data_IF_669128211114
#
_entry.id   IF_669128211114
#
_cell.length_a   1.000
_cell.length_b   1.000
_cell.length_c   1.000
_cell.angle_alpha   90.00
_cell.angle_beta   90.00
_cell.angle_gamma   90.00
#
_symmetry.space_group_name_H-M   'P 1'
#
loop_
_entity.id
_entity.type
_entity.pdbx_description
1 polymer ?
#
# COMPACT_ATOMS: atom_id res chain seq x y z
N UNK A 1 10.91 6.60 -1.63
CA UNK A 1 10.72 6.15 -0.19
C UNK A 1 10.68 4.57 0.38
N UNK A 2 9.41 4.18 -0.35
CA UNK A 2 9.50 2.83 -0.52
C UNK A 2 10.48 1.79 -1.31
N UNK A 3 10.96 2.50 -1.89
CA UNK A 3 12.31 1.47 -2.80
C UNK A 3 13.27 1.35 -2.14
N UNK A 4 13.63 1.42 -0.10
CA UNK A 4 14.27 0.91 0.55
C UNK A 4 14.59 -0.40 0.85
N UNK A 5 13.11 -1.19 0.56
CA UNK A 5 13.00 -2.56 1.18
C UNK A 5 13.42 -3.43 0.02
N UNK A 6 14.49 -3.93 -0.39
CA UNK A 6 14.47 -4.90 -1.63
C UNK A 6 13.89 -6.12 -1.42
N UNK A 7 12.76 -6.63 -0.67
CA UNK A 7 12.40 -7.64 -0.83
C UNK A 7 10.71 -6.76 -1.70
N UNK A 8 10.70 -5.80 -2.12
CA UNK A 8 9.30 -5.54 -2.74
C UNK A 8 9.85 -5.42 -4.39
N UNK A 9 10.82 -5.53 -4.63
CA UNK A 9 11.72 -5.01 -6.16
C UNK A 9 11.73 -6.67 -6.46
N UNK A 10 10.74 -7.06 -6.81
CA UNK A 10 10.96 -9.25 -7.72
C UNK A 10 11.31 -8.20 -8.94
N UNK A 11 12.86 -7.75 -9.37
CA UNK A 11 13.71 -7.90 -10.67
C UNK A 11 14.83 -9.59 -10.55
N UNK A 12 13.88 -10.66 -11.21
CA UNK A 12 14.47 -11.07 -12.34
C UNK A 12 12.81 -12.19 -12.98
N UNK A 13 12.82 -12.33 -14.00
CA UNK A 13 12.11 -13.11 -14.67
C UNK A 13 12.59 -14.76 -14.95
N UNK A 14 12.04 -15.66 -13.87
CA UNK A 14 12.05 -16.87 -13.84
C UNK A 14 11.43 -17.23 -15.49
N UNK A 15 12.19 -17.39 -16.40
CA UNK A 15 11.73 -18.24 -18.04
C UNK A 15 10.82 -19.76 -17.69
N UNK A 16 9.75 -19.68 -17.22
CA UNK A 16 9.26 -21.09 -17.50
C UNK A 16 8.78 -21.62 -18.79
N UNK A 17 9.27 -22.34 -19.33
CA UNK A 17 9.57 -23.20 -20.40
C UNK A 17 8.10 -24.23 -20.34
N UNK A 18 7.36 -23.63 -21.28
CA UNK A 18 5.64 -24.12 -21.62
C UNK A 18 6.38 -26.01 -22.11
N UNK A 19 5.71 -26.48 -21.13
CA UNK A 19 5.10 -28.04 -21.11
C UNK A 19 3.83 -28.11 -21.76
N UNK A 20 2.91 -28.58 -22.97
CA UNK A 20 2.26 -28.62 -23.71
C UNK A 20 1.44 -30.04 -22.90
N UNK A 21 0.70 -30.15 -22.35
CA UNK A 21 -0.23 -31.67 -22.30
C UNK A 21 -1.21 -31.88 -22.45
N UNK A 22 -1.74 -32.49 -23.45
CA UNK A 22 -3.17 -32.61 -24.27
C UNK A 22 -3.68 -33.53 -23.36
N UNK A 23 -4.92 -33.36 -23.13
CA UNK A 23 -5.66 -34.13 -22.54
C UNK A 23 -7.00 -34.30 -23.72
N UNK A 24 -7.49 -35.45 -24.22
CA UNK A 24 -8.31 -35.40 -24.93
C UNK A 24 -10.18 -35.27 -24.69
N UNK A 25 -10.89 -34.70 -26.13
CA UNK A 25 -12.14 -35.05 -25.89
C UNK A 25 -13.23 -36.12 -25.29
N UNK A 26 -13.89 -36.21 -24.56
CA UNK A 26 -14.88 -37.09 -23.90
C UNK A 26 -16.26 -36.18 -24.50
N UNK A 27 -16.62 -36.49 -24.72
CA UNK A 27 -18.75 -36.34 -25.25
C UNK A 27 -19.28 -37.32 -24.75
N UNK A 28 -20.37 -36.97 -24.08
CA UNK A 28 -21.91 -37.62 -23.87
C UNK A 28 -23.20 -36.29 -23.13
N UNK A 29 -23.79 -36.25 -23.56
CA UNK A 29 -25.26 -37.12 -23.96
C UNK A 29 -26.48 -36.80 -23.52
N UNK A 30 -27.43 -35.94 -24.12
CA UNK A 30 -28.69 -35.65 -23.53
C UNK A 30 -29.37 -35.87 -22.27
N UNK A 31 -29.94 -34.57 -21.84
CA UNK A 31 -31.67 -34.48 -21.51
C UNK A 31 -31.97 -33.30 -21.32
N UNK A 32 -33.14 -33.21 -22.53
CA UNK A 32 -34.27 -31.86 -22.56
C UNK A 32 -35.13 -32.35 -21.32
N UNK A 33 -35.54 -31.40 -20.83
CA UNK A 33 -37.16 -30.96 -20.24
C UNK A 33 -37.11 -30.15 -19.74
N UNK A 34 -38.14 -28.77 -20.46
CA UNK A 34 -38.52 -27.60 -21.22
C UNK A 34 -39.50 -27.66 -19.81
N UNK A 35 -39.54 -26.21 -19.00
CA UNK A 35 -40.12 -25.58 -17.99
C UNK A 35 -40.09 -24.33 -18.46
N UNK A 36 -41.37 -23.71 -19.96
CA UNK A 36 -41.37 -21.83 -19.88
C UNK A 36 -41.52 -21.40 -18.60
N UNK A 37 -41.16 -20.38 -17.56
CA UNK A 37 -41.72 -19.69 -16.86
C UNK A 37 -41.27 -18.80 -17.31
N UNK A 38 -42.49 -17.77 -18.16
CA UNK A 38 -42.54 -16.45 -18.54
C UNK A 38 -42.37 -15.66 -17.51
N UNK A 39 -41.15 -15.10 -16.83
CA UNK A 39 -40.62 -13.94 -16.32
C UNK A 39 -40.59 -13.20 -16.83
N UNK A 40 -41.99 -11.94 -17.12
CA UNK A 40 -41.73 -10.29 -17.41
C UNK A 40 -40.69 -9.94 -16.73
N UNK A 41 -39.36 -9.84 -17.68
CA UNK A 41 -38.78 -8.83 -17.05
C UNK A 41 -38.57 -7.50 -17.03
N UNK A 42 -39.39 -6.81 -15.97
CA UNK A 42 -39.38 -5.56 -15.95
C UNK A 42 -37.76 -5.15 -16.34
N UNK A 43 -36.97 -4.67 -17.21
CA UNK A 43 -35.76 -3.99 -17.58
C UNK A 43 -35.55 -2.71 -17.12
N UNK A 44 -35.17 -2.54 -15.47
CA UNK A 44 -34.63 -1.13 -14.90
C UNK A 44 -33.49 -1.61 -15.64
N UNK A 45 -32.74 -0.93 -16.48
CA UNK A 45 -31.19 -0.42 -16.82
C UNK A 45 -30.98 0.70 -15.87
N UNK A 46 -30.31 -0.24 -14.54
CA UNK A 46 -29.76 1.08 -13.41
C UNK A 46 -28.24 1.01 -14.39
N UNK A 47 -28.44 2.32 -15.04
CA UNK A 47 -27.03 2.69 -15.54
C UNK A 47 -26.79 3.65 -14.24
N UNK A 48 -26.06 3.04 -13.10
CA UNK A 48 -25.61 3.96 -11.94
C UNK A 48 -24.50 5.19 -12.34
N UNK A 49 -25.58 6.04 -12.81
CA UNK A 49 -24.56 7.40 -13.33
C UNK A 49 -23.50 7.82 -11.99
N UNK A 50 -22.00 7.68 -12.24
CA UNK A 50 -21.60 8.11 -11.54
C UNK A 50 -21.78 9.69 -11.20
N UNK A 51 -22.07 10.11 -9.66
CA UNK A 51 -22.41 11.16 -9.32
C UNK A 51 -21.54 12.40 -10.15
N UNK A 52 -21.83 13.19 -10.79
CA UNK A 52 -21.06 14.17 -11.94
C UNK A 52 -20.85 14.95 -10.91
N UNK A 53 -18.94 14.42 -10.50
CA UNK A 53 -17.85 15.62 -10.04
C UNK A 53 -17.48 16.45 -10.79
N UNK A 54 -17.74 17.52 -10.82
CA UNK A 54 -17.81 18.92 -11.60
C UNK A 54 -16.16 19.39 -11.15
N UNK A 55 -15.20 20.17 -11.72
CA UNK A 55 -14.09 20.36 -11.68
C UNK A 55 -14.12 21.55 -10.33
N UNK A 56 -13.31 21.85 -9.65
CA UNK A 56 -12.66 22.91 -8.71
C UNK A 56 -13.10 24.32 -9.50
N UNK A 57 -13.63 25.12 -8.82
CA UNK A 57 -13.64 26.39 -9.50
C UNK A 57 -12.07 27.53 -10.24
N UNK A 58 -12.31 27.90 -10.92
CA UNK A 58 -11.17 28.31 -11.81
C UNK A 58 -10.49 28.78 -10.55
N UNK A 59 -9.30 28.79 -10.58
CA UNK A 59 -8.06 29.36 -9.09
C UNK A 59 -8.29 28.45 -7.88
N UNK A 60 -9.23 27.50 -8.02
CA UNK A 60 -9.09 26.89 -6.58
C UNK A 60 -9.10 25.60 -6.74
N UNK A 61 -8.41 24.79 -7.72
CA UNK A 61 -7.99 23.49 -7.61
C UNK A 61 -7.89 22.77 -8.81
N UNK A 62 -7.70 21.79 -9.27
CA UNK A 62 -7.09 21.18 -10.75
C UNK A 62 -7.87 19.74 -11.01
N UNK A 63 -8.55 19.21 -11.72
CA UNK A 63 -9.17 18.06 -11.58
C UNK A 63 -8.78 16.53 -12.53
N UNK A 64 -8.10 15.93 -12.19
CA UNK A 64 -7.36 14.61 -13.24
C UNK A 64 -8.83 13.18 -13.38
N UNK A 65 -8.58 12.75 -14.57
CA UNK A 65 -9.75 12.38 -15.12
C UNK A 65 -9.20 11.17 -15.65
N UNK A 66 -8.98 10.05 -15.37
CA UNK A 66 -9.45 8.57 -15.99
C UNK A 66 -10.75 7.77 -16.46
N UNK A 67 -11.00 7.86 -18.17
CA UNK A 67 -11.78 7.10 -18.49
C UNK A 67 -11.46 5.68 -19.16
N UNK A 68 -11.67 4.45 -19.25
CA UNK A 68 -11.03 3.36 -19.81
C UNK A 68 -12.50 2.94 -20.06
N UNK A 69 -12.58 1.13 -20.64
CA UNK A 69 -13.28 0.59 -20.92
C UNK A 69 -12.67 -0.57 -20.06
N UNK A 70 -13.40 -1.58 -19.48
CA UNK A 70 -12.96 -3.10 -18.57
C UNK A 70 -13.60 -4.14 -19.16
N UNK A 71 -13.30 -4.94 -19.94
CA UNK A 71 -13.82 -6.49 -20.09
C UNK A 71 -14.20 -6.98 -19.04
N UNK A 72 -15.56 -7.77 -19.28
CA UNK A 72 -15.85 -8.74 -18.38
C UNK A 72 -14.81 -9.70 -17.77
N UNK A 73 -15.12 -9.62 -16.14
CA UNK A 73 -14.15 -10.61 -15.10
C UNK A 73 -12.96 -10.15 -14.98
N UNK A 74 -12.46 -8.69 -15.88
CA UNK A 74 -10.83 -7.91 -15.42
C UNK A 74 -10.54 -7.77 -14.33
N UNK A 75 -9.96 -7.83 -13.91
CA UNK A 75 -8.55 -7.01 -12.74
C UNK A 75 -7.88 -7.03 -13.44
N UNK A 76 -7.44 -5.09 -12.90
CA UNK A 76 -6.56 -4.84 -13.41
C UNK A 76 -5.87 -3.02 -12.51
N UNK A 77 -4.97 -3.16 -12.59
CA UNK A 77 -4.52 -1.63 -12.20
C UNK A 77 -3.91 -1.38 -13.30
N UNK A 78 -4.78 0.67 -13.57
CA UNK A 78 -4.51 1.42 -14.80
C UNK A 78 -3.93 2.43 -14.49
N UNK A 79 -3.22 2.76 -14.59
CA UNK A 79 -2.02 3.99 -15.00
C UNK A 79 -2.33 5.45 -15.63
N UNK A 80 -2.39 6.72 -15.57
CA UNK A 80 -1.99 7.64 -16.75
C UNK A 80 -1.28 8.36 -15.92
N UNK A 81 -0.27 9.42 -16.59
CA UNK A 81 0.75 10.31 -16.20
C UNK A 81 0.12 11.85 -16.73
N UNK A 82 0.57 12.86 -15.29
CA UNK A 82 0.04 14.16 -15.50
C UNK A 82 1.45 15.16 -15.29
N UNK A 83 1.36 16.22 -15.51
CA UNK A 83 2.09 17.02 -14.97
C UNK A 83 1.27 18.13 -14.55
N UNK A 84 1.73 18.31 -13.33
CA UNK A 84 1.30 19.73 -12.32
C UNK A 84 1.42 21.04 -13.36
N UNK A 85 0.53 21.75 -12.51
CA UNK A 85 0.40 23.39 -13.06
C UNK A 85 1.88 23.98 -12.56
N UNK A 86 2.84 25.02 -13.77
CA UNK A 86 3.86 25.24 -13.72
C UNK A 86 4.00 26.11 -12.00
N UNK A 87 2.92 27.10 -11.81
CA UNK A 87 2.82 27.17 -10.46
C UNK A 87 2.81 26.24 -8.94
N UNK A 88 3.11 24.89 -9.39
CA UNK A 88 2.84 23.51 -8.61
C UNK A 88 1.20 23.65 -7.89
N UNK A 89 0.67 22.86 -7.15
CA UNK A 89 -0.20 22.87 -6.64
C UNK A 89 0.03 23.12 -4.84
N UNK A 90 -0.82 23.50 -3.79
CA UNK A 90 -0.86 23.31 -2.76
C UNK A 90 -2.22 22.98 -2.06
N UNK A 91 -1.94 21.74 -2.07
CA UNK A 91 -2.96 20.41 -1.87
C UNK A 91 -3.52 20.92 -0.43
N UNK A 92 -4.87 21.15 -0.28
CA UNK A 92 -5.34 21.19 1.43
C UNK A 92 -6.28 20.05 1.16
N UNK A 93 -7.41 19.99 0.41
CA UNK A 93 -8.29 18.56 0.51
C UNK A 93 -8.64 18.35 -0.97
N UNK A 94 -8.96 17.00 -0.92
CA UNK A 94 -9.08 16.01 -1.94
C UNK A 94 -10.77 15.33 -2.31
N UNK A 95 -11.24 15.88 -2.99
CA UNK A 95 -12.77 14.89 -3.59
C UNK A 95 -12.49 13.75 -4.64
N UNK A 96 -13.31 12.94 -4.37
CA UNK A 96 -12.66 11.66 -5.59
C UNK A 96 -14.01 11.12 -6.29
N UNK A 97 -14.32 10.94 -7.34
CA UNK A 97 -15.85 9.88 -7.47
C UNK A 97 -15.10 8.97 -8.36
N UNK A 98 -15.98 7.84 -8.33
CA UNK A 98 -15.17 6.59 -9.28
C UNK A 98 -16.74 5.69 -9.33
N UNK A 99 -16.31 4.61 -10.82
CA UNK A 99 -17.36 4.11 -10.88
C UNK A 99 -17.29 3.07 -10.11
N UNK A 100 -18.28 2.12 -9.67
CA UNK A 100 -18.55 1.30 -8.66
C UNK A 100 -17.85 -0.55 -9.72
N UNK A 101 -16.90 -0.92 -8.83
CA UNK A 101 -16.29 -1.67 -9.02
C UNK A 101 -14.54 -1.57 -9.36
N UNK A 102 -14.47 -0.36 -9.15
CA UNK A 102 -13.02 0.19 -8.53
C UNK A 102 -12.78 -0.47 -7.46
N UNK A 103 -11.65 -0.51 -6.63
CA UNK A 103 -11.31 -0.37 -5.42
C UNK A 103 -10.26 0.89 -4.66
N UNK A 104 -9.69 1.12 -5.58
CA UNK A 104 -8.98 2.41 -5.04
C UNK A 104 -8.29 3.31 -6.14
N UNK A 105 -8.42 4.60 -6.50
CA UNK A 105 -7.62 5.53 -6.85
C UNK A 105 -7.17 6.65 -5.98
N UNK A 106 -5.91 6.47 -6.67
CA UNK A 106 -4.42 7.77 -5.75
C UNK A 106 -3.94 8.31 -7.17
N UNK A 107 -3.57 9.12 -6.52
CA UNK A 107 -2.42 10.20 -7.38
C UNK A 107 -1.20 10.52 -6.21
N UNK A 108 -0.15 10.33 -7.16
CA UNK A 108 1.12 10.13 -6.92
C UNK A 108 2.02 11.19 -7.38
N UNK A 109 2.74 11.71 -6.45
CA UNK A 109 4.02 12.09 -6.63
C UNK A 109 4.89 11.38 -7.65
N UNK A 110 5.84 11.82 -8.23
CA UNK A 110 6.76 10.72 -8.79
C UNK A 110 7.98 11.53 -8.63
N UNK A 111 9.51 10.68 -8.58
CA UNK A 111 10.56 11.68 -8.71
C UNK A 111 11.28 11.71 -10.61
N UNK A 112 10.13 11.35 -10.86
CA UNK A 112 10.72 12.06 -12.67
C UNK A 112 10.73 13.35 -13.46
N UNK A 113 11.84 13.99 -13.62
CA UNK A 113 11.80 15.13 -14.20
C UNK A 113 11.25 15.10 -15.22
N UNK A 114 10.86 14.17 -16.35
CA UNK A 114 9.82 14.30 -17.47
C UNK A 114 9.30 12.85 -17.38
N UNK A 115 8.15 12.45 -18.34
CA UNK A 115 7.25 11.64 -18.08
C UNK A 115 7.78 10.32 -19.00
N UNK A 116 8.53 9.35 -18.13
CA UNK A 116 9.10 8.27 -18.60
C UNK A 116 8.77 7.34 -19.67
N UNK A 117 9.00 7.34 -20.49
CA UNK A 117 8.92 6.06 -21.48
C UNK A 117 9.60 4.83 -21.71
N UNK A 118 10.06 4.23 -20.03
CA UNK A 118 10.45 3.19 -19.80
C UNK A 118 9.74 2.85 -18.52
N UNK A 119 9.23 1.56 -17.88
CA UNK A 119 8.84 1.44 -16.64
C UNK A 119 10.20 0.72 -16.03
N UNK A 120 9.90 0.44 -14.51
CA UNK A 120 11.24 0.06 -14.23
C UNK A 120 11.82 -1.35 -14.26
N UNK A 121 10.95 -2.30 -14.66
CA UNK A 121 11.09 -3.34 -15.78
C UNK A 121 12.32 -3.10 -17.05
N UNK A 122 12.10 -2.15 -17.41
CA UNK A 122 13.08 -1.49 -18.79
C UNK A 122 12.22 -1.83 -19.76
N UNK A 123 11.00 -2.17 -20.03
CA UNK A 123 10.21 -2.45 -20.65
C UNK A 123 9.78 -0.89 -21.13
N UNK A 124 9.72 -0.69 -22.48
CA UNK A 124 8.88 0.45 -23.12
C UNK A 124 7.34 0.59 -23.01
N UNK A 125 7.21 1.80 -22.72
CA UNK A 125 5.13 1.91 -22.28
C UNK A 125 4.93 2.91 -23.38
N UNK A 126 3.95 3.28 -23.66
CA UNK A 126 3.33 4.43 -24.73
C UNK A 126 2.62 4.75 -23.18
N UNK A 127 3.61 6.08 -22.97
CA UNK A 127 2.73 6.91 -21.09
C UNK A 127 1.84 8.05 -21.94
N UNK A 128 1.91 8.35 -23.25
CA UNK A 128 1.13 9.24 -23.69
C UNK A 128 -0.61 9.22 -23.70
N UNK A 129 -1.37 7.92 -22.94
CA UNK A 129 -2.33 7.58 -22.48
C UNK A 129 -2.12 6.66 -21.58
N UNK A 130 -3.50 6.41 -21.05
CA UNK A 130 -4.05 5.13 -20.57
C UNK A 130 -3.54 3.75 -20.41
N UNK A 131 -2.62 3.73 -19.56
CA UNK A 131 -1.92 2.32 -19.96
C UNK A 131 -2.32 1.09 -18.59
N UNK A 132 -1.70 -0.04 -18.90
CA UNK A 132 -1.93 -0.80 -17.88
C UNK A 132 -0.88 -0.99 -16.75
N UNK A 133 -0.86 -1.19 -15.26
CA UNK A 133 0.42 -1.44 -14.52
C UNK A 133 0.18 -2.76 -14.06
N UNK A 134 0.17 -3.72 -14.62
CA UNK A 134 0.23 -5.29 -14.22
C UNK A 134 0.94 -5.28 -13.19
N UNK A 135 2.22 -5.02 -12.47
CA UNK A 135 2.85 -5.63 -11.59
C UNK A 135 2.07 -4.69 -10.11
N UNK A 136 1.09 -3.45 -10.47
CA UNK A 136 1.33 -2.54 -9.74
C UNK A 136 1.84 -1.20 -9.81
N UNK A 137 1.46 0.32 -9.97
CA UNK A 137 1.56 1.33 -9.95
C UNK A 137 3.09 1.59 -9.51
N UNK A 138 3.20 1.06 -7.54
CA UNK A 138 4.47 1.53 -7.31
C UNK A 138 5.64 0.59 -7.54
N UNK A 139 5.62 -0.64 -8.40
CA UNK A 139 6.37 -1.71 -9.02
C UNK A 139 6.99 -1.19 -10.41
N UNK A 140 6.04 -0.83 -11.08
CA UNK A 140 5.73 -0.38 -12.71
C UNK A 140 6.61 0.86 -12.73
N UNK A 141 6.46 2.00 -11.68
CA UNK A 141 7.05 3.17 -11.91
C UNK A 141 7.49 3.53 -10.27
N UNK A 142 8.40 4.75 -10.41
CA UNK A 142 8.71 5.39 -9.79
C UNK A 142 8.08 6.44 -8.89
N UNK A 143 7.61 6.43 -7.42
CA UNK A 143 6.67 7.62 -6.77
C UNK A 143 7.41 7.81 -5.32
N UNK A 144 6.99 9.00 -5.05
CA UNK A 144 7.82 9.69 -4.12
C UNK A 144 6.49 10.16 -2.69
N UNK A 145 5.37 9.41 -3.13
CA UNK A 145 4.69 9.88 -2.12
C UNK A 145 2.96 9.55 -3.01
N UNK A 146 1.91 9.77 -2.24
CA UNK A 146 0.53 9.96 -2.49
C UNK A 146 0.04 11.25 -2.14
N UNK A 147 -0.34 12.21 -2.94
CA UNK A 147 -1.11 14.01 -2.93
C UNK A 147 -2.46 13.85 -2.90
N UNK A 148 -3.08 12.51 -3.34
CA UNK A 148 -4.76 12.75 -3.48
C UNK A 148 -5.39 11.07 -3.65
N UNK A 149 -6.64 11.19 -3.30
CA UNK A 149 -6.81 10.02 -3.12
C UNK A 149 -8.19 9.38 -2.72
N UNK A 150 -8.67 7.96 -2.95
CA UNK A 150 -9.80 7.42 -2.18
C UNK A 150 -9.54 5.72 -2.60
N UNK A 151 -10.56 5.20 -1.66
CA UNK A 151 -10.89 3.66 -1.20
C UNK A 151 -12.11 3.64 -1.25
N UNK A 152 -13.23 4.86 -1.14
CA UNK A 152 -14.08 4.11 -1.08
C UNK A 152 -15.46 5.41 -1.99
N UNK A 153 -15.60 4.51 -2.90
CA UNK A 153 -16.76 4.95 -4.50
C UNK A 153 -17.94 5.85 -3.54
N UNK A 154 -18.28 5.46 -2.65
CA UNK A 154 -19.37 6.41 -1.81
C UNK A 154 -18.98 8.04 -1.49
N UNK A 155 -18.05 8.58 -2.39
CA UNK A 155 -16.88 9.66 -1.92
C UNK A 155 -15.61 9.37 -0.71
N UNK A 156 -14.68 9.83 -0.56
CA UNK A 156 -13.79 9.70 0.34
C UNK A 156 -13.01 10.85 -0.02
N UNK A 157 -11.90 11.37 1.23
CA UNK A 157 -10.83 12.54 0.71
C UNK A 157 -9.88 11.62 1.85
N UNK A 158 -8.51 11.28 1.04
CA UNK A 158 -7.31 11.01 1.61
C UNK A 158 -6.54 12.47 2.22
N UNK A 159 -7.00 13.28 1.93
CA UNK A 159 -6.29 14.73 1.96
C UNK A 159 -7.68 15.46 2.68
N UNK A 160 -7.70 15.78 4.02
CA UNK A 160 -8.42 16.80 4.58
C UNK A 160 -7.32 17.62 5.84
N UNK A 161 -6.73 18.99 5.16
CA UNK A 161 -5.69 19.69 6.09
C UNK A 161 -6.68 20.98 6.50
N UNK A 162 -6.27 21.99 7.34
CA UNK A 162 -6.90 23.36 8.07
C UNK A 162 -6.78 23.80 6.85
N UNK A 163 -7.26 25.20 6.61
CA UNK A 163 -7.29 25.94 5.87
C UNK A 163 -6.54 26.51 5.39
N UNK A 164 -5.20 26.75 6.33
CA UNK A 164 -3.72 27.43 6.20
C UNK A 164 -2.67 26.47 5.58
N UNK A 165 -2.88 25.01 5.92
CA UNK A 165 -2.54 23.95 5.44
C UNK A 165 -2.33 23.10 4.41
N UNK A 166 -1.32 22.71 3.75
CA UNK A 166 -1.02 22.25 2.78
C UNK A 166 -0.08 20.89 2.46
N UNK A 167 -0.63 19.83 1.53
CA UNK A 167 0.51 19.50 0.41
C UNK A 167 1.32 20.02 -0.34
N UNK A 168 2.60 20.34 -0.58
CA UNK A 168 3.23 21.09 -1.88
C UNK A 168 3.56 19.78 -2.66
N UNK A 169 2.86 20.57 -4.30
CA UNK A 169 3.43 19.66 -5.36
C UNK A 169 4.10 20.88 -6.26
N UNK A 170 5.37 20.46 -6.57
CA UNK A 170 6.52 21.37 -7.33
C UNK A 170 5.67 21.47 -8.31
N UNK A 171 5.99 23.13 -8.98
CA UNK A 171 5.34 23.05 -10.37
C UNK A 171 6.10 22.77 -11.39
N UNK A 172 5.42 21.54 -12.69
CA UNK A 172 6.01 20.81 -13.65
C UNK A 172 5.99 19.76 -13.06
N UNK A 173 5.81 18.70 -11.75
CA UNK A 173 5.85 17.50 -10.96
C UNK A 173 5.52 16.43 -12.18
N UNK A 174 5.91 15.75 -12.13
CA UNK A 174 5.42 14.18 -12.73
C UNK A 174 4.39 14.06 -12.03
N UNK A 175 2.93 13.42 -12.36
CA UNK A 175 2.42 13.01 -11.36
C UNK A 175 1.86 11.62 -12.17
N UNK A 176 1.70 10.39 -11.10
CA UNK A 176 0.33 9.08 -12.05
C UNK A 176 -0.56 9.08 -11.02
N UNK A 177 -1.90 8.87 -11.72
CA UNK A 177 -3.11 8.80 -11.44
C UNK A 177 -3.00 7.24 -11.69
N UNK A 178 -3.19 6.13 -10.76
CA UNK A 178 -3.96 5.17 -10.76
C UNK A 178 -4.63 4.77 -10.27
N UNK A 179 -5.38 3.66 -10.56
CA UNK A 179 -6.56 2.92 -10.48
C UNK A 179 -6.89 1.90 -10.47
N UNK A 180 -7.14 1.39 -9.19
CA UNK A 180 -7.42 -0.76 -9.71
C UNK A 180 -8.91 -1.01 -9.83
N UNK A 181 -8.84 -1.30 -10.78
CA UNK A 181 -10.37 -2.16 -10.93
C UNK A 181 -10.61 -3.18 -11.18
N UNK A 182 -12.40 -3.86 -11.06
CA UNK A 182 -12.60 -4.99 -10.71
C UNK A 182 -13.89 -4.77 -11.38
N UNK A 183 -13.88 -5.95 -12.56
CA UNK A 183 -15.04 -5.81 -13.45
C UNK A 183 -15.63 -7.01 -13.01
N UNK A 184 -16.45 -7.39 -12.18
CA UNK A 184 -16.94 -9.05 -11.80
C UNK A 184 -18.02 -8.90 -12.95
N UNK A 185 -18.54 -8.20 -13.56
CA UNK A 185 -19.73 -8.50 -14.40
C UNK A 185 -19.62 -9.09 -15.78
N UNK A 186 -20.93 -9.80 -16.32
CA UNK A 186 -20.66 -10.40 -17.24
C UNK A 186 -20.80 -9.07 -18.54
N UNK A 187 -20.65 -8.29 -18.70
CA UNK A 187 -20.26 -7.05 -19.69
C UNK A 187 -19.52 -6.40 -19.46
N UNK A 188 -19.27 -5.55 -20.15
CA UNK A 188 -17.85 -4.70 -20.66
C UNK A 188 -18.30 -3.38 -19.52
N UNK A 189 -17.73 -2.62 -19.21
CA UNK A 189 -17.91 -1.33 -17.97
C UNK A 189 -17.11 -0.27 -18.43
N UNK A 190 -17.89 0.46 -18.65
CA UNK A 190 -16.89 2.38 -18.92
C UNK A 190 -16.81 2.57 -17.34
N UNK A 191 -15.60 2.59 -17.35
CA UNK A 191 -15.34 3.32 -15.66
C UNK A 191 -14.39 4.39 -15.94
N UNK A 192 -15.16 5.17 -14.79
CA UNK A 192 -14.23 6.57 -15.07
C UNK A 192 -13.82 6.81 -13.41
N UNK A 193 -12.79 7.51 -13.44
CA UNK A 193 -12.11 8.25 -11.81
C UNK A 193 -11.82 9.72 -12.66
N UNK A 194 -12.22 10.11 -11.33
CA UNK A 194 -12.04 11.74 -11.19
C UNK A 194 -11.77 12.80 -9.68
N UNK A 195 -10.82 12.88 -9.37
CA UNK A 195 -9.68 13.37 -8.75
C UNK A 195 -9.68 14.64 -8.73
N UNK A 196 -10.96 15.35 -7.69
CA UNK A 196 -10.58 16.96 -7.70
C UNK A 196 -9.47 17.27 -6.73
N UNK A 197 -8.56 18.15 -7.01
CA UNK A 197 -7.63 18.83 -5.42
C UNK A 197 -7.83 20.25 -5.55
N UNK A 198 -7.99 20.56 -4.01
CA UNK A 198 -8.31 21.88 -3.85
C UNK A 198 -7.00 22.66 -3.28
N UNK A 199 -6.91 23.67 -3.36
CA UNK A 199 -5.48 24.30 -3.11
C UNK A 199 -6.00 25.37 -2.74
N UNK A 200 -5.00 25.64 -1.72
CA UNK A 200 -5.06 27.48 -0.80
C UNK A 200 -4.38 28.36 -1.67
N UNK A 201 -4.45 29.34 -1.69
CA UNK A 201 -3.49 30.97 -1.65
C UNK A 201 -2.26 30.66 -1.07
N UNK A 202 -1.04 30.57 -1.91
CA UNK A 202 -0.09 30.69 -1.48
C UNK A 202 0.36 31.40 -0.34
N UNK A 203 -0.06 32.66 -0.14
CA UNK A 203 -0.20 33.67 0.83
C UNK A 203 -1.12 33.39 2.19
N UNK A 204 -2.07 32.53 2.07
CA UNK A 204 -2.39 31.75 3.16
C UNK A 204 -1.57 31.02 3.88
N UNK A 205 -0.82 29.94 3.17
CA UNK A 205 -0.25 29.17 3.47
C UNK A 205 0.47 28.98 4.44
N UNK A 206 0.54 28.75 6.34
CA UNK A 206 1.46 28.48 7.03
C UNK A 206 1.90 27.74 7.15
N UNK A 207 2.08 26.84 6.77
CA UNK A 207 2.53 25.23 7.46
C UNK A 207 2.02 24.10 6.20
N UNK A 208 3.53 23.05 5.79
CA UNK A 208 3.25 22.12 5.23
C UNK A 208 2.47 20.89 5.67
N UNK A 209 1.74 20.51 5.36
CA UNK A 209 0.52 19.13 5.50
C UNK A 209 1.80 17.69 4.80
N UNK A 210 1.60 16.78 5.39
CA UNK A 210 1.54 15.49 4.38
C UNK A 210 0.68 14.61 4.55
N UNK A 211 0.90 12.65 4.17
CA UNK A 211 0.56 11.82 4.76
C UNK A 211 1.34 10.43 4.92
N UNK A 212 0.49 10.15 6.06
CA UNK A 212 0.99 9.14 6.75
C UNK A 212 0.35 7.98 5.44
N UNK A 213 1.26 7.10 5.28
CA UNK A 213 0.80 5.82 4.22
C UNK A 213 1.58 4.69 4.73
N UNK A 214 1.57 4.21 5.84
CA UNK A 214 1.80 3.11 6.78
C UNK A 214 1.59 1.80 5.92
N UNK A 215 2.18 1.30 5.53
CA UNK A 215 2.10 -0.21 5.05
C UNK A 215 3.29 -1.35 6.14
N UNK A 216 2.55 -2.31 5.93
CA UNK A 216 3.08 -3.44 7.14
C UNK A 216 3.27 -4.35 5.99
N UNK A 217 4.45 -5.11 5.80
CA UNK A 217 4.58 -6.29 4.13
C UNK A 217 4.35 -7.25 4.98
N UNK A 218 4.73 -7.81 6.51
CA UNK A 218 4.85 -8.97 7.13
C UNK A 218 3.26 -9.69 6.96
N UNK A 219 2.43 -9.55 6.13
CA UNK A 219 1.55 -10.54 6.31
C UNK A 219 1.62 -12.06 5.58
N UNK A 220 0.99 -13.31 6.14
CA UNK A 220 0.62 -14.60 5.45
C UNK A 220 -0.37 -14.70 6.79
N UNK A 221 -1.40 -15.59 5.80
CA UNK A 221 -2.51 -16.00 6.34
C UNK A 221 -2.72 -17.51 5.48
N UNK A 222 -2.28 -18.63 6.59
CA UNK A 222 -2.61 -19.84 5.97
C UNK A 222 -3.78 -20.29 5.37
N UNK A 223 -3.85 -21.11 4.86
CA UNK A 223 -4.99 -22.16 4.11
C UNK A 223 -5.93 -21.91 5.21
N UNK A 224 -7.49 -21.94 4.91
CA UNK A 224 -8.33 -22.48 5.69
C UNK A 224 -8.57 -21.72 7.44
N UNK A 225 -7.53 -20.40 7.72
CA UNK A 225 -7.53 -20.36 8.79
C UNK A 225 -7.81 -19.01 8.98
N UNK A 226 -7.81 -18.31 10.28
CA UNK A 226 -7.45 -16.43 10.32
C UNK A 226 -5.87 -16.76 11.15
N UNK A 227 -5.36 -15.21 10.64
CA UNK A 227 -4.28 -15.12 10.82
C UNK A 227 -4.63 -13.08 11.40
N UNK A 228 -2.97 -12.52 11.92
CA UNK A 228 -3.33 -11.07 11.96
C UNK A 228 -1.82 -10.79 11.60
N UNK A 229 -1.95 -9.37 10.87
CA UNK A 229 -0.81 -8.78 10.84
C UNK A 229 -0.92 -7.67 11.43
N UNK A 230 0.24 -6.99 12.37
CA UNK A 230 0.38 -5.65 13.31
C UNK A 230 1.83 -5.10 13.17
N UNK A 231 1.60 -3.96 12.95
CA UNK A 231 3.02 -3.09 12.79
C UNK A 231 3.10 -1.93 13.85
N UNK A 232 4.15 -1.57 14.37
CA UNK A 232 3.75 -0.08 15.21
C UNK A 232 4.95 0.78 14.52
N UNK A 233 4.58 2.09 14.67
CA UNK A 233 5.50 2.87 14.00
C UNK A 233 5.80 4.10 15.08
N UNK A 234 6.86 4.43 15.10
CA UNK A 234 7.11 5.45 16.08
C UNK A 234 6.76 7.13 15.55
N UNK A 235 6.82 7.84 16.24
CA UNK A 235 6.53 9.06 15.76
C UNK A 235 7.34 9.91 16.55
N UNK A 236 8.28 10.38 15.30
CA UNK A 236 9.88 11.46 15.43
C UNK A 236 9.73 12.64 16.20
N UNK A 237 8.07 13.31 15.69
CA UNK A 237 7.96 14.63 16.04
C UNK A 237 6.62 15.05 16.08
N UNK A 238 6.14 15.49 17.10
CA UNK A 238 5.10 16.22 17.56
C UNK A 238 4.39 16.41 16.11
N UNK A 239 3.15 16.05 15.99
CA UNK A 239 2.26 15.80 14.55
C UNK A 239 0.56 15.61 14.79
N UNK A 240 0.06 16.77 14.32
CA UNK A 240 -1.38 16.89 14.50
C UNK A 240 -2.16 15.75 13.17
N UNK A 241 -2.88 15.11 13.45
CA UNK A 241 -3.44 13.83 12.55
C UNK A 241 -5.11 14.50 12.33
N UNK A 242 -5.34 14.63 10.88
CA UNK A 242 -6.43 15.30 10.93
C UNK A 242 -7.47 14.62 10.16
N UNK A 243 -7.50 12.82 9.76
CA UNK A 243 -8.12 12.35 9.13
C UNK A 243 -7.10 10.68 8.94
N UNK A 244 -7.95 9.61 9.32
CA UNK A 244 -7.25 8.20 9.41
C UNK A 244 -8.34 7.54 8.50
N UNK A 245 -7.38 6.54 8.00
CA UNK A 245 -8.52 5.19 7.54
C UNK A 245 -7.76 3.99 7.27
N UNK A 246 -8.06 2.91 7.36
CA UNK A 246 -7.19 1.85 6.98
C UNK A 246 -7.63 1.08 5.55
N UNK A 247 -6.56 0.07 4.84
CA UNK A 247 -6.74 -0.62 3.62
C UNK A 247 -6.23 -2.08 3.96
N UNK A 248 -6.83 -2.80 3.62
CA UNK A 248 -7.09 -4.39 3.60
C UNK A 248 -7.55 -4.92 2.26
N UNK A 249 -7.43 -6.38 1.92
CA UNK A 249 -8.02 -6.64 0.73
C UNK A 249 -9.00 -7.36 1.40
N UNK A 250 -10.06 -8.45 0.20
CA UNK A 250 -11.37 -9.33 0.92
C UNK A 250 -11.30 -10.05 2.17
N UNK A 251 -10.12 -10.24 2.61
CA UNK A 251 -10.12 -11.61 3.68
C UNK A 251 -9.71 -10.58 4.86
N UNK A 252 -9.68 -9.60 4.97
CA UNK A 252 -10.39 -8.33 5.91
C UNK A 252 -11.19 -8.27 6.62
N UNK A 253 -11.22 -8.67 8.35
CA UNK A 253 -12.27 -8.99 9.31
C UNK A 253 -12.52 -7.96 10.05
N UNK A 254 -11.75 -7.13 10.20
CA UNK A 254 -11.70 -6.08 11.69
C UNK A 254 -9.88 -5.73 11.32
N UNK A 255 -9.74 -4.12 11.51
CA UNK A 255 -8.94 -3.59 11.70
C UNK A 255 -8.77 -2.03 12.92
N UNK A 256 -7.74 -2.33 13.69
CA UNK A 256 -7.53 -1.54 14.64
C UNK A 256 -6.73 -0.79 15.00
N UNK A 257 -6.48 0.55 15.21
CA UNK A 257 -5.72 1.35 15.34
C UNK A 257 -5.59 2.31 16.25
N UNK A 258 -3.79 2.06 17.42
CA UNK A 258 -4.34 2.86 18.60
C UNK A 258 -2.75 4.00 18.64
N UNK A 259 -2.89 4.51 19.83
CA UNK A 259 -2.10 5.72 20.20
C UNK A 259 -1.34 4.66 21.40
N UNK A 260 -0.19 4.39 21.31
CA UNK A 260 0.54 4.18 22.64
C UNK A 260 1.54 4.75 22.64
N UNK A 261 2.06 5.29 24.25
CA UNK A 261 3.08 6.17 24.27
C UNK A 261 4.70 5.60 24.51
N UNK A 262 5.24 6.33 25.10
CA UNK A 262 6.68 6.57 24.63
C UNK A 262 7.48 4.76 25.39
N UNK A 263 6.59 4.45 26.07
CA UNK A 263 6.66 2.86 26.83
C UNK A 263 6.10 1.73 26.40
N UNK A 264 5.61 2.09 25.04
CA UNK A 264 4.61 1.21 24.43
C UNK A 264 2.96 0.84 25.10
N UNK A 265 2.36 1.97 26.71
CA UNK A 265 1.54 1.51 26.86
C UNK A 265 0.20 2.38 26.23
N UNK A 266 -0.60 1.43 26.00
CA UNK A 266 -2.26 1.59 25.20
C UNK A 266 -2.17 3.30 26.23
N UNK A 267 -2.66 4.36 25.24
CA UNK A 267 -3.19 5.50 25.63
C UNK A 267 -5.01 5.52 24.96
N UNK A 268 -4.78 5.35 23.76
CA UNK A 268 -6.49 5.21 22.88
C UNK A 268 -6.51 4.49 22.00
N UNK A 269 -7.58 3.63 21.78
CA UNK A 269 -8.02 3.30 20.38
C UNK A 269 -8.56 4.47 19.54
N UNK A 270 -8.05 5.25 18.51
CA UNK A 270 -8.65 6.09 17.77
C UNK A 270 -9.12 5.51 16.24
N UNK A 271 -8.93 4.66 15.90
CA UNK A 271 -9.57 3.64 14.94
C UNK A 271 -9.95 2.60 14.37
N UNK A 272 -10.97 2.29 14.26
CA UNK A 272 -12.10 0.70 14.24
C UNK A 272 -12.23 0.87 12.93
N UNK A 273 -12.01 -0.71 11.68
CA UNK A 273 -12.74 -1.02 10.43
C UNK A 273 -13.19 -2.27 10.61
N UNK A 274 -14.17 -2.48 9.76
CA UNK A 274 -14.72 -3.99 9.38
C UNK A 274 -14.65 -3.87 7.50
N UNK A 275 -14.93 -2.43 7.00
CA UNK A 275 -15.03 -2.69 5.58
C UNK A 275 -13.71 -2.85 5.14
N UNK A 276 -13.70 -3.64 3.50
CA UNK A 276 -12.62 -3.03 3.07
C UNK A 276 -12.54 -2.82 1.46
N UNK A 277 -14.17 -2.44 0.92
CA UNK A 277 -14.55 -2.02 -0.50
C UNK A 277 -14.69 -0.29 0.09
N UNK A 278 -15.64 -0.01 0.86
CA UNK A 278 -15.99 1.51 1.14
C UNK A 278 -15.49 1.82 2.65
N UNK A 279 -14.42 1.98 2.87
CA UNK A 279 -13.48 2.15 3.90
C UNK A 279 -13.87 3.36 4.35
N UNK A 280 -14.00 3.73 5.39
CA UNK A 280 -15.38 4.97 6.15
C UNK A 280 -13.66 5.63 6.32
N UNK A 281 -13.69 7.00 6.46
CA UNK A 281 -12.82 7.90 6.96
C UNK A 281 -13.06 8.35 7.99
N UNK A 282 -12.19 8.54 9.10
CA UNK A 282 -13.00 8.58 10.20
C UNK A 282 -11.95 10.07 9.92
N UNK A 283 -12.34 11.72 10.44
CA UNK A 283 -11.68 12.92 10.59
C UNK A 283 -12.04 13.43 12.19
N UNK A 284 -10.82 14.17 12.70
CA UNK A 284 -10.69 14.43 13.77
C UNK A 284 -11.15 16.15 13.99
N UNK A 285 -12.10 16.12 14.89
CA UNK A 285 -12.04 17.55 15.21
C UNK A 285 -12.39 17.79 16.38
N UNK A 286 -11.29 18.33 17.35
CA UNK A 286 -10.02 19.17 16.65
C UNK A 286 -9.23 17.50 16.32
N UNK A 287 -7.85 18.29 15.76
CA UNK A 287 -6.85 17.06 15.19
C UNK A 287 -6.28 16.19 16.10
N UNK A 288 -6.46 14.91 16.08
CA UNK A 288 -5.31 14.41 17.03
C UNK A 288 -3.80 14.41 17.22
N UNK A 289 -3.97 15.19 18.69
CA UNK A 289 -2.57 15.21 18.72
C UNK A 289 -1.78 14.20 19.12
N UNK A 290 -0.82 13.55 18.43
CA UNK A 290 0.67 12.96 18.87
C UNK A 290 1.78 13.15 19.02
N UNK A 291 2.07 13.08 20.30
CA UNK A 291 3.82 13.53 20.76
C UNK A 291 5.19 12.33 20.29
N UNK A 292 5.91 12.99 20.02
CA UNK A 292 7.21 12.36 19.70
C UNK A 292 7.57 11.57 20.78
N UNK A 293 8.14 10.29 20.48
CA UNK A 293 8.60 8.81 21.03
C UNK A 293 7.39 8.17 21.06
N UNK A 294 5.77 8.35 21.10
CA UNK A 294 4.37 7.85 20.58
C UNK A 294 4.60 6.96 19.54
N UNK A 295 3.79 5.64 19.64
CA UNK A 295 3.59 5.13 18.36
C UNK A 295 2.28 4.82 18.30
N UNK A 296 2.05 5.03 16.39
CA UNK A 296 0.58 4.23 16.11
C UNK A 296 1.23 2.81 16.29
N UNK A 297 0.31 2.22 16.53
CA UNK A 297 -0.09 0.77 16.61
C UNK A 297 -1.30 0.00 15.98
N UNK A 298 -0.93 -0.23 14.50
CA UNK A 298 -2.39 -1.01 14.37
C UNK A 298 -1.97 -2.42 13.56
N UNK A 299 -3.30 -2.84 13.74
CA UNK A 299 -3.61 -4.76 13.43
C UNK A 299 -4.85 -4.65 12.39
N UNK A 300 -4.81 -5.86 11.28
CA UNK A 300 -5.56 -6.01 10.76
C UNK A 300 -5.80 -7.80 11.13
N UNK A 301 -6.95 -7.82 11.08
CA UNK A 301 -7.24 -9.40 11.25
C UNK A 301 -8.03 -9.93 9.99
N UNK A 302 -7.18 -11.00 9.70
CA UNK A 302 -7.97 -11.57 8.57
C UNK A 302 -8.59 -13.14 8.45
N UNK A 303 -9.11 -13.60 8.05
CA UNK A 303 -10.28 -15.01 7.55
C UNK A 303 -9.76 -15.45 6.10
N UNK A 304 -9.22 -16.28 5.80
CA UNK A 304 -8.50 -16.82 4.78
C UNK A 304 -9.64 -18.49 4.69
N UNK A 305 -10.43 -18.15 3.70
CA UNK A 305 -11.46 -19.48 3.31
C UNK A 305 -11.22 -20.16 1.77
N UNK A 306 -9.94 -19.82 1.23
CA UNK A 306 -9.07 -20.41 -0.15
C UNK A 306 -8.30 -21.46 0.34
N UNK A 307 -8.16 -22.77 -0.31
CA UNK A 307 -7.05 -23.49 -0.44
C UNK A 307 -6.00 -23.58 -0.45
N UNK A 308 -5.19 -22.17 -0.44
CA UNK A 308 -3.96 -21.72 -0.64
C UNK A 308 -3.71 -20.57 0.58
N UNK A 309 -2.18 -20.42 0.72
CA UNK A 309 -1.67 -19.54 1.98
C UNK A 309 -2.00 -18.30 0.76
N UNK A 310 -2.00 -17.40 1.54
CA UNK A 310 -2.17 -15.70 1.20
C UNK A 310 -1.10 -15.00 1.85
N UNK A 311 -0.50 -14.35 1.03
CA UNK A 311 1.18 -13.20 1.71
C UNK A 311 0.62 -11.48 0.83
N UNK A 312 1.16 -10.95 1.76
CA UNK A 312 0.91 -9.79 0.99
C UNK A 312 1.16 -9.38 0.03
N UNK A 313 0.85 -8.47 -1.05
CA UNK A 313 0.41 -8.23 -2.18
C UNK A 313 -0.47 -7.34 -2.88
N UNK A 314 -0.06 -6.55 -3.98
CA UNK A 314 -1.06 -5.56 -4.63
C UNK A 314 -2.13 -5.99 -5.22
N UNK A 315 -2.29 -7.12 -5.26
CA UNK A 315 -3.79 -7.62 -6.43
C UNK A 315 -4.58 -8.19 -5.26
N UNK A 316 -5.66 -8.26 -5.34
CA UNK A 316 -6.74 -8.55 -4.65
C UNK A 316 -6.72 -9.71 -4.30
N UNK A 317 -6.01 -10.97 -4.95
CA UNK A 317 -5.66 -12.18 -4.77
C UNK A 317 -4.88 -12.32 -3.48
N UNK A 318 -3.98 -11.04 -3.27
CA UNK A 318 -3.06 -11.30 -2.39
C UNK A 318 -3.91 -10.29 -1.04
N UNK A 319 -3.22 -9.90 -0.12
CA UNK A 319 -3.31 -8.30 1.16
C UNK A 319 -2.29 -7.97 1.86
N UNK A 320 -3.33 -6.87 1.73
CA UNK A 320 -2.45 -5.40 2.48
C UNK A 320 -2.93 -5.14 3.85
N UNK A 321 -1.92 -4.39 4.86
CA UNK A 321 -2.32 -3.73 5.99
C UNK A 321 -1.80 -2.30 6.07
N UNK A 322 -2.41 -1.29 6.19
CA UNK A 322 -1.86 -0.01 5.98
C UNK A 322 -3.21 0.52 6.86
N UNK A 323 -2.13 1.59 7.19
CA UNK A 323 -3.07 2.90 8.30
C UNK A 323 -2.36 4.45 7.11
N UNK A 324 -3.60 5.40 7.00
CA UNK A 324 -3.46 6.23 6.11
C UNK A 324 -4.13 7.19 6.45
N UNK A 325 -3.21 8.47 6.24
CA UNK A 325 -4.47 9.75 7.14
C UNK A 325 -3.42 10.98 6.77
N UNK A 326 -4.20 11.91 6.66
CA UNK A 326 -3.23 13.51 6.49
C UNK A 326 -3.06 13.86 7.68
N UNK A 327 -1.79 14.87 8.17
CA UNK A 327 -0.86 15.21 9.03
C UNK A 327 -0.17 16.32 9.05
N UNK A 328 0.07 17.22 10.22
CA UNK A 328 0.57 18.93 10.02
C UNK A 328 1.46 18.27 11.49
N UNK A 329 2.72 19.27 11.58
CA UNK A 329 3.67 19.76 10.16
C UNK A 329 4.29 18.43 9.50
N UNK A 330 4.64 19.20 8.38
CA UNK A 330 5.10 17.37 7.41
C UNK A 330 6.56 17.17 8.40
N UNK A 331 6.89 15.63 8.26
CA UNK A 331 7.79 15.27 8.40
C UNK A 331 7.72 14.07 7.41
N UNK A 332 8.90 14.17 6.32
CA UNK A 332 8.96 12.92 5.70
C UNK A 332 9.51 12.03 6.11
N UNK A 333 9.71 11.39 6.78
CA UNK A 333 10.77 10.40 7.63
C UNK A 333 9.02 9.88 8.06
N UNK A 334 8.17 10.12 8.88
CA UNK A 334 6.90 9.89 9.09
C UNK A 334 6.01 9.22 8.19
N UNK A 335 5.84 10.21 6.93
CA UNK A 335 5.12 9.19 5.74
C UNK A 335 5.24 8.34 5.45
N UNK A 336 6.34 7.17 5.64
CA UNK A 336 6.70 5.78 5.42
C UNK A 336 7.00 4.66 6.06
N UNK A 337 6.92 5.27 7.59
CA UNK A 337 6.97 5.20 8.98
C UNK A 337 8.72 4.20 8.60
N UNK A 338 9.26 5.55 8.72
CA UNK A 338 11.02 5.04 8.64
C UNK A 338 11.31 3.88 10.01
N UNK A 339 11.17 3.84 10.85
CA UNK A 339 11.04 2.95 12.15
C UNK A 339 9.92 2.34 12.59
N UNK A 340 9.95 1.06 11.68
CA UNK A 340 8.63 -0.04 11.25
C UNK A 340 9.07 -0.75 12.65
N UNK A 341 8.24 -1.44 13.38
CA UNK A 341 8.32 -2.40 14.31
C UNK A 341 7.55 -3.56 13.89
N UNK A 342 7.55 -4.52 13.33
CA UNK A 342 6.75 -5.96 12.99
C UNK A 342 6.47 -6.75 14.02
N UNK A 343 5.10 -6.68 15.06
CA UNK A 343 4.79 -7.86 15.71
C UNK A 343 4.61 -8.59 15.69
N UNK A 344 4.73 -9.63 16.40
CA UNK A 344 4.77 -11.34 16.01
C UNK A 344 3.61 -11.50 17.35
N UNK A 345 2.95 -12.48 17.05
CA UNK A 345 1.44 -13.46 18.20
C UNK A 345 2.35 -14.26 18.41
N UNK A 346 3.51 -14.93 18.54
CA UNK A 346 3.87 -15.86 18.56
C UNK A 346 4.52 -16.26 19.75
N UNK A 347 5.51 -16.96 20.54
CA UNK A 347 6.46 -17.41 21.23
C UNK A 347 7.64 -17.54 21.36
N UNK A 348 8.18 -17.37 19.88
CA UNK A 348 9.54 -17.63 19.63
C UNK A 348 10.60 -16.76 20.08
N UNK A 349 11.81 -16.92 20.73
CA UNK A 349 12.38 -15.52 21.00
C UNK A 349 13.41 -15.14 20.01
N UNK A 350 13.30 -14.26 20.15
CA UNK A 350 13.83 -13.11 18.78
C UNK A 350 15.32 -13.83 17.97
N UNK A 351 16.06 -14.35 18.66
CA UNK A 351 17.17 -15.00 18.14
C UNK A 351 16.65 -15.85 17.00
N UNK A 352 15.66 -16.62 17.64
CA UNK A 352 15.50 -17.95 17.21
C UNK A 352 14.47 -17.87 15.69
N UNK A 353 13.50 -16.33 15.72
CA UNK A 353 12.66 -15.81 14.33
C UNK A 353 13.83 -15.27 13.84
N UNK A 354 14.70 -14.40 14.35
CA UNK A 354 15.89 -13.92 13.34
C UNK A 354 16.82 -14.84 12.52
N UNK A 355 16.56 -16.25 12.99
CA UNK A 355 17.49 -17.00 12.18
C UNK A 355 16.91 -17.88 11.09
N UNK A 356 15.24 -18.05 11.79
CA UNK A 356 14.49 -18.61 10.73
C UNK A 356 14.21 -17.40 9.85
N UNK A 357 13.98 -16.35 9.68
CA UNK A 357 13.51 -15.53 8.63
C UNK A 357 15.22 -15.15 7.81
N UNK A 358 16.19 -15.05 8.35
CA UNK A 358 17.74 -15.04 7.13
C UNK A 358 17.43 -16.47 6.82
N UNK A 359 17.65 -17.64 7.02
CA UNK A 359 17.56 -18.49 6.33
C UNK A 359 15.99 -18.84 5.08
N UNK A 360 15.09 -17.98 5.27
CA UNK A 360 14.00 -18.25 5.16
C UNK A 360 14.42 -17.37 3.49
N UNK A 361 14.82 -16.18 3.77
CA UNK A 361 15.58 -15.17 2.87
C UNK A 361 16.13 -15.65 1.92
N UNK A 362 17.21 -16.28 2.64
CA UNK A 362 18.34 -17.12 1.20
C UNK A 362 18.24 -17.81 0.42
N UNK A 363 16.77 -18.63 1.28
CA UNK A 363 16.21 -19.96 0.33
C UNK A 363 14.72 -19.01 -0.89
N UNK A 364 14.55 -18.00 -0.58
CA UNK A 364 13.54 -17.03 -1.53
C UNK A 364 12.29 -17.66 -1.25
N UNK A 365 12.12 -18.04 0.11
CA UNK A 365 10.34 -18.27 0.85
C UNK A 365 9.98 -17.56 1.70
N UNK A 366 9.60 -16.31 0.76
CA UNK A 366 8.94 -15.47 1.72
C UNK A 366 7.60 -15.67 2.59
N UNK A 367 7.11 -16.93 2.46
CA UNK A 367 5.62 -17.37 3.08
C UNK A 367 6.53 -17.54 4.60
N UNK A 368 7.77 -18.29 4.13
CA UNK A 368 8.06 -18.41 5.26
C UNK A 368 8.97 -17.71 6.43
N UNK A 369 9.54 -16.91 5.41
CA UNK A 369 9.90 -15.39 5.94
C UNK A 369 9.07 -14.38 6.94
N UNK A 370 7.84 -14.87 6.54
CA UNK A 370 6.91 -14.02 7.08
C UNK A 370 6.38 -14.66 8.45
N UNK A 371 6.43 -15.96 8.10
CA UNK A 371 5.95 -16.88 9.48
C UNK A 371 6.98 -16.45 10.39
N UNK A 372 8.10 -17.05 9.97
CA UNK A 372 9.10 -16.47 11.16
C UNK A 372 9.25 -15.10 12.02
N UNK A 373 8.79 -13.84 11.43
CA UNK A 373 8.71 -13.04 12.45
C UNK A 373 7.26 -13.23 13.09
N UNK A 374 6.37 -13.91 12.96
CA UNK A 374 4.25 -13.63 13.25
C UNK A 374 5.17 -14.44 14.35
N UNK A 375 5.89 -15.70 14.16
CA UNK A 375 5.90 -16.62 15.36
C UNK A 375 6.81 -16.04 16.19
N UNK A 376 7.23 -15.03 16.53
CA UNK A 376 8.04 -14.33 17.59
C UNK A 376 7.05 -13.76 18.53
N UNK A 377 7.63 -13.77 19.75
CA UNK A 377 7.14 -13.10 20.70
C UNK A 377 7.14 -11.45 20.97
N UNK A 378 5.31 -10.61 20.96
CA UNK A 378 5.56 -9.42 21.23
C UNK A 378 6.62 -8.19 21.48
N UNK A 379 7.31 -9.11 22.41
CA UNK A 379 8.65 -8.45 23.12
C UNK A 379 9.96 -8.39 22.38
N UNK A 380 9.78 -9.35 21.29
CA UNK A 380 11.11 -9.50 20.36
C UNK A 380 10.48 -8.42 19.27
N UNK A 381 9.70 -7.64 18.73
CA UNK A 381 9.51 -7.11 17.90
C UNK A 381 10.41 -5.96 17.49
N UNK A 382 10.90 -5.02 18.74
CA UNK A 382 12.45 -3.97 18.20
C UNK A 382 13.25 -4.79 17.57
N UNK A 383 13.72 -5.36 18.18
CA UNK A 383 15.02 -6.20 17.89
C UNK A 383 15.36 -6.91 17.36
N UNK A 384 14.36 -7.85 16.78
CA UNK A 384 13.87 -8.46 15.49
C UNK A 384 13.70 -7.53 14.26
N UNK A 385 12.68 -6.78 14.15
CA UNK A 385 12.90 -5.71 13.19
C UNK A 385 14.19 -5.26 12.92
N UNK A 386 15.15 -4.45 14.17
CA UNK A 386 16.41 -3.58 13.65
C UNK A 386 17.84 -4.76 12.89
N UNK A 387 17.36 -5.89 13.77
CA UNK A 387 18.16 -7.00 13.00
C UNK A 387 18.12 -6.99 11.30
N UNK A 388 16.28 -7.46 11.33
CA UNK A 388 16.28 -8.09 10.06
C UNK A 388 16.48 -6.53 8.21
N UNK A 389 15.73 -5.37 9.13
CA UNK A 389 16.41 -4.67 8.70
C UNK A 389 17.78 -3.82 8.31
N UNK A 390 18.62 -4.03 9.20
CA UNK A 390 20.12 -4.26 8.93
C UNK A 390 20.74 -5.01 7.99
N UNK A 391 20.11 -6.34 8.12
CA UNK A 391 20.48 -7.77 7.14
C UNK A 391 20.17 -7.37 6.13
N UNK A 392 18.85 -6.64 5.55
CA UNK A 392 18.19 -6.47 4.15
C UNK A 392 19.12 -5.03 3.57
N UNK A 393 19.45 -3.87 4.27
CA UNK A 393 20.31 -2.73 3.68
C UNK A 393 21.58 -3.27 3.73
N UNK A 394 22.10 -4.24 4.23
CA UNK A 394 23.50 -4.49 4.16
C UNK A 394 24.23 -4.33 4.64
N UNK A 395 23.72 -4.22 6.28
CA UNK A 395 24.57 -3.04 6.92
C UNK A 395 24.67 -1.87 6.51
N UNK A 396 23.88 -1.45 5.77
CA UNK A 396 23.21 0.25 5.42
C UNK A 396 24.69 0.64 5.28
N UNK A 397 24.79 1.95 5.14
CA UNK A 397 25.56 2.73 4.89
C UNK A 397 27.35 2.21 5.37
N UNK A 398 27.57 1.76 6.36
CA UNK A 398 29.01 1.02 6.69
C UNK A 398 29.65 0.48 5.46
N UNK A 399 28.94 -0.73 5.05
CA UNK A 399 28.68 -1.41 3.76
C UNK A 399 28.83 -0.79 2.38
N UNK A 400 28.70 -0.16 2.04
CA UNK A 400 27.72 0.48 0.84
C UNK A 400 28.54 -0.08 -0.03
N UNK A 401 29.88 0.69 0.00
CA UNK A 401 31.33 0.47 -0.75
C UNK A 401 31.38 -0.74 -1.21
N UNK A 402 30.96 -1.97 -0.55
CA UNK A 402 31.09 -3.69 -0.24
C UNK A 402 30.38 -4.05 -1.42
N UNK A 403 28.55 -3.24 -0.77
CA UNK A 403 27.43 -4.29 -1.41
C UNK A 403 27.05 -3.30 -2.73
N UNK A 404 27.87 -2.21 -2.86
CA UNK A 404 26.94 -1.41 -4.23
C UNK A 404 28.00 -0.97 -4.99
N UNK A 405 27.73 -0.56 -6.42
CA UNK A 405 28.27 -0.33 -7.17
C UNK A 405 29.38 -0.88 -8.48
N UNK A 406 30.41 -0.80 -8.89
CA UNK A 406 30.79 -1.43 -10.03
C UNK A 406 31.85 -2.55 -9.00
N UNK A 407 32.68 -1.61 -8.26
CA UNK A 407 33.46 -2.87 -7.59
C UNK A 407 33.01 -3.66 -6.41
N UNK A 408 31.17 -4.09 -6.12
CA UNK A 408 31.02 -4.78 -5.22
C UNK A 408 31.31 -6.12 -5.45
N UNK A 409 31.49 -7.00 -4.57
CA UNK A 409 32.15 -8.39 -4.42
C UNK A 409 30.76 -8.78 -3.32
N UNK A 410 30.00 -10.05 -3.72
CA UNK A 410 29.06 -10.46 -2.80
C UNK A 410 29.73 -11.01 -1.82
N UNK A 411 31.00 -11.91 -1.55
CA UNK A 411 31.54 -11.98 -0.54
C UNK A 411 31.94 -10.88 0.90
N UNK A 412 32.55 -10.42 -0.17
CA UNK A 412 33.45 -8.88 1.06
C UNK A 412 31.36 -8.07 1.91
N UNK A 413 30.62 -8.19 0.89
CA UNK A 413 29.56 -7.72 1.03
C UNK A 413 28.88 -9.09 2.40
N UNK A 414 28.37 -9.61 2.30
CA UNK A 414 27.79 -10.70 2.90
C UNK A 414 29.15 -10.37 4.59
N UNK A 415 30.12 -10.75 4.47
CA UNK A 415 31.24 -10.37 5.36
C UNK A 415 30.61 -9.00 6.36
N UNK A 416 30.84 -7.78 5.23
CA UNK A 416 30.56 -6.66 6.22
C UNK A 416 29.42 -6.83 6.80
N UNK A 417 28.54 -6.96 5.74
CA UNK A 417 26.65 -6.88 6.42
C UNK A 417 26.60 -8.03 7.57
N UNK A 418 27.48 -8.77 8.12
CA UNK A 418 27.49 -9.78 9.27
C UNK A 418 28.29 -9.13 10.17
N UNK A 419 29.29 -8.44 9.63
CA UNK A 419 30.53 -7.29 11.08
C UNK A 419 29.10 -6.38 11.63
N UNK A 420 28.17 -5.73 10.77
CA UNK A 420 27.81 -4.13 10.79
C UNK A 420 26.69 -4.63 11.51
N UNK A 421 25.89 -5.61 10.99
CA UNK A 421 24.82 -6.30 11.94
C UNK A 421 24.90 -7.42 12.83
N UNK A 422 26.15 -7.48 13.67
CA UNK A 422 26.48 -8.34 14.53
C UNK A 422 25.92 -7.61 16.10
N UNK A 423 26.02 -6.77 16.38
CA UNK A 423 25.37 -6.03 17.50
C UNK A 423 24.08 -6.35 17.81
N UNK A 424 23.34 -5.85 16.85
CA UNK A 424 21.62 -5.92 16.30
C UNK A 424 21.22 -7.48 16.54
N UNK A 425 21.98 -8.39 15.88
CA UNK A 425 21.83 -10.03 16.16
C UNK A 425 21.57 -10.42 18.18
N UNK A 426 23.24 -9.28 18.63
CA UNK A 426 23.45 -9.88 19.80
C UNK A 426 22.78 -9.41 20.54
N UNK A 427 21.87 -8.39 20.69
CA UNK A 427 20.74 -7.25 21.50
C UNK A 427 19.51 -8.47 21.38
N UNK A 428 19.19 -9.09 19.97
CA UNK A 428 18.21 -9.41 19.73
C UNK A 428 18.32 -11.31 20.20
N UNK A 429 19.56 -12.12 20.32
CA UNK A 429 19.52 -12.99 21.00
C UNK A 429 19.46 -13.02 22.76
N UNK A 430 19.50 -11.63 23.35
CA UNK A 430 19.57 -11.35 24.39
C UNK A 430 17.88 -11.05 24.94
N UNK A 431 16.90 -10.68 24.01
CA UNK A 431 15.71 -10.61 24.10
C UNK A 431 14.95 -11.31 24.86
N UNK A 432 14.37 -11.58 25.90
CA UNK A 432 13.60 -12.68 25.89
C UNK A 432 11.76 -12.35 26.01
N UNK A 433 11.23 -13.63 25.56
CA UNK A 433 9.67 -13.44 26.07
C UNK A 433 9.39 -13.23 27.18
N UNK A 434 8.61 -12.14 27.38
CA UNK A 434 7.50 -11.84 28.05
C UNK A 434 6.44 -11.90 28.33
#
# INVERSE_FOLDING_TARGET
MLTRFPLLNHRRSVQLSSVTLAFGKAVMGLGLIGLLVAATACGSSSTTATEDLSPPPAGQGVQFKMITTLDPGLEIERCQFFVAPPEGLLVNHDEVRYTPGSHHVLLYLTDYSAIPTKDNHGKIRDTSKIMDCPTGATSDWTVSGVIAGAQSFSGGSMVSLPEDTAVKVPGGAVLLMNTHYLNASPKPLAAEARINVYTVPADKMKQEGGLLFFYNPIIRIPQGSTASARMRCRVSKDITVTNVQSHMHKRGINYEAKLLDKDLQPQQTFYTNKEWEDVPVKKFEPGLQVKAGSYFDYRCDYKNSEATDIVQGPSTKDEMCMLIGSYYPRNPDQEGCEEPMWVGNGNKSCGLSAACALSAAGAKDFGGFYQCILDSCESAARPLTDTLVCYFEQGGDACTAKCKGPAANATECQACTSQACQPKMDSCKAAACK
#
